data_IF_408227177671
#
_entry.id   IF_408227177671
#
_cell.length_a   1.000
_cell.length_b   1.000
_cell.length_c   1.000
_cell.angle_alpha   90.00
_cell.angle_beta   90.00
_cell.angle_gamma   90.00
#
_symmetry.space_group_name_H-M   'P 1'
#
loop_
_entity.id
_entity.type
_entity.pdbx_description
1 polymer ?
#
# COMPACT_ATOMS: atom_id res chain seq x y z
N UNK A 1 -3.58 8.19 17.92
CA UNK A 1 -3.14 8.41 16.61
C UNK A 1 -4.88 9.19 15.58
N UNK A 2 -4.22 9.77 15.00
CA UNK A 2 -5.45 10.55 14.18
C UNK A 2 -5.63 10.08 12.84
N UNK A 3 -6.18 8.81 12.74
CA UNK A 3 -5.94 8.35 11.54
C UNK A 3 -7.75 8.01 11.07
N UNK A 4 -7.82 8.09 10.00
CA UNK A 4 -9.40 8.09 9.74
C UNK A 4 -9.70 6.48 9.85
N UNK A 5 -10.80 6.29 10.12
CA UNK A 5 -11.67 5.26 10.63
C UNK A 5 -11.59 4.51 9.77
N UNK A 6 -10.38 2.98 10.01
CA UNK A 6 -10.37 2.08 9.28
C UNK A 6 -9.29 1.80 8.82
N UNK A 7 -8.41 2.82 9.03
CA UNK A 7 -6.74 3.25 8.24
C UNK A 7 -5.83 2.02 8.58
N UNK A 8 -5.87 2.07 10.01
CA UNK A 8 -5.29 0.69 10.74
C UNK A 8 -5.99 -0.98 10.19
N UNK A 9 -6.72 -1.02 9.56
CA UNK A 9 -7.83 -2.47 9.16
C UNK A 9 -7.17 -2.22 7.83
N UNK A 10 -6.97 -1.60 7.16
CA UNK A 10 -6.61 -0.98 5.84
C UNK A 10 -5.05 -1.61 5.66
N UNK A 11 -4.25 -1.34 6.14
CA UNK A 11 -2.60 -1.58 6.91
C UNK A 11 -2.40 -3.24 7.13
N UNK A 12 -3.29 -3.89 7.77
CA UNK A 12 -3.47 -4.82 8.41
C UNK A 12 -4.23 -6.14 7.32
N UNK A 13 -4.76 -5.69 6.25
CA UNK A 13 -5.44 -6.27 5.39
C UNK A 13 -4.29 -6.40 4.29
N UNK A 14 -3.44 -5.32 3.97
CA UNK A 14 -2.30 -5.14 2.60
C UNK A 14 -0.95 -5.66 2.75
N UNK A 15 -0.83 -5.34 4.26
CA UNK A 15 0.87 -5.59 4.56
C UNK A 15 1.40 -6.19 5.57
N UNK A 16 2.08 -6.54 6.28
CA UNK A 16 2.83 -7.69 7.30
C UNK A 16 3.16 -6.97 8.22
N UNK A 17 2.90 -7.91 9.69
CA UNK A 17 3.03 -7.77 11.05
C UNK A 17 5.22 -7.74 11.16
N UNK A 18 5.56 -6.97 11.41
CA UNK A 18 7.02 -7.00 11.40
C UNK A 18 7.19 -7.27 12.97
N UNK A 19 7.82 -7.74 13.41
CA UNK A 19 8.47 -7.99 14.89
C UNK A 19 9.40 -6.87 15.37
N UNK A 20 9.28 -5.99 14.70
CA UNK A 20 9.69 -4.55 15.61
C UNK A 20 10.43 -3.82 14.29
N UNK A 21 10.72 -2.46 14.78
CA UNK A 21 11.58 -1.41 14.11
C UNK A 21 13.12 -1.83 12.97
N UNK A 22 13.86 -2.46 13.81
CA UNK A 22 14.65 -3.21 13.63
C UNK A 22 14.79 -4.55 12.87
N UNK A 23 13.70 -5.09 12.84
CA UNK A 23 13.18 -6.38 11.86
C UNK A 23 13.65 -6.66 10.61
N UNK A 24 14.35 -7.37 9.74
CA UNK A 24 14.61 -7.14 8.46
C UNK A 24 12.69 -6.71 7.23
N UNK A 25 13.22 -6.35 6.51
CA UNK A 25 11.55 -5.89 5.33
C UNK A 25 11.74 -8.01 5.03
N UNK A 26 10.55 -7.77 5.09
CA UNK A 26 9.74 -9.10 4.31
C UNK A 26 10.37 -8.94 2.68
N UNK A 27 10.40 -10.34 2.58
CA UNK A 27 11.46 -10.40 1.22
C UNK A 27 10.25 -11.13 0.77
N UNK A 28 9.21 -10.21 -0.36
CA UNK A 28 8.32 -10.74 -1.52
C UNK A 28 8.71 -11.27 -3.05
N UNK A 29 7.73 -12.20 -3.23
CA UNK A 29 8.14 -12.30 -4.58
C UNK A 29 7.83 -11.05 -5.73
N UNK A 30 8.15 -11.27 -6.99
CA UNK A 30 6.81 -10.15 -8.14
C UNK A 30 5.45 -10.70 -7.80
N UNK A 31 5.13 -11.58 -7.47
CA UNK A 31 3.68 -12.31 -8.03
C UNK A 31 3.06 -11.86 -6.78
N UNK A 32 3.77 -12.04 -5.24
CA UNK A 32 3.05 -11.61 -3.87
C UNK A 32 3.20 -10.25 -3.88
N UNK A 33 4.17 -9.52 -4.81
CA UNK A 33 3.94 -8.11 -4.74
C UNK A 33 2.72 -7.30 -5.75
N UNK A 34 2.68 -7.99 -6.42
CA UNK A 34 1.80 -8.15 -7.57
C UNK A 34 0.14 -7.56 -7.00
N UNK A 35 0.37 -9.21 -6.32
CA UNK A 35 -1.08 -9.77 -5.53
C UNK A 35 -1.39 -8.45 -4.68
N UNK A 36 -0.64 -8.03 -3.45
CA UNK A 36 -0.76 -6.80 -3.07
C UNK A 36 -0.88 -5.71 -2.99
N UNK A 37 -0.55 -5.37 -4.51
CA UNK A 37 -1.10 -3.80 -5.24
C UNK A 37 -2.37 -4.43 -5.70
N UNK A 38 -3.02 -5.51 -6.15
CA UNK A 38 -4.32 -5.58 -6.46
C UNK A 38 -5.13 -5.19 -5.84
N UNK A 39 -4.50 -6.32 -4.25
CA UNK A 39 -5.53 -6.05 -2.94
C UNK A 39 -5.70 -4.42 -2.50
N UNK A 40 -4.97 -3.36 -2.56
CA UNK A 40 -4.30 -2.33 -1.96
C UNK A 40 -5.63 -1.64 -3.49
N UNK A 41 -5.32 -1.90 -4.30
CA UNK A 41 -6.56 -0.89 -5.40
C UNK A 41 -8.01 -1.41 -5.28
N UNK A 42 -8.13 -3.00 -4.91
CA UNK A 42 -9.86 -3.16 -4.62
C UNK A 42 -10.09 -2.61 -3.56
N UNK A 43 -9.45 -2.23 -2.29
CA UNK A 43 -9.53 -1.71 -0.88
C UNK A 43 -9.57 0.01 -0.82
N UNK A 44 -9.39 0.69 -2.08
CA UNK A 44 -8.43 1.89 -2.06
C UNK A 44 -10.10 2.87 -1.35
N UNK A 45 -10.94 2.42 -1.93
CA UNK A 45 -12.50 3.14 -2.22
C UNK A 45 -12.75 3.10 -0.73
N UNK A 46 -12.84 1.77 -0.10
CA UNK A 46 -13.81 1.54 1.52
C UNK A 46 -12.85 2.28 2.07
N UNK A 47 -11.62 1.95 2.12
CA UNK A 47 -10.70 2.91 3.19
C UNK A 47 -10.29 4.64 2.72
N UNK A 48 -10.88 5.30 1.36
CA UNK A 48 -11.17 6.91 1.17
C UNK A 48 -9.45 6.80 1.25
N UNK A 49 -8.59 5.61 0.46
CA UNK A 49 -7.14 5.83 -0.25
C UNK A 49 -7.00 5.84 -1.60
N UNK A 50 -6.02 6.91 -1.66
CA UNK A 50 -5.37 6.92 -3.15
C UNK A 50 -4.27 6.68 -3.36
N UNK A 51 -4.38 5.53 -4.07
CA UNK A 51 -3.08 4.70 -4.54
C UNK A 51 -2.70 5.52 -6.20
N UNK A 52 -1.67 6.46 -6.04
CA UNK A 52 -1.00 7.19 -6.85
C UNK A 52 0.23 6.22 -7.75
N UNK A 53 0.06 4.97 -7.88
CA UNK A 53 0.30 3.94 -8.67
C UNK A 53 -0.41 3.05 -9.76
N UNK A 54 0.10 3.07 -10.81
CA UNK A 54 1.26 3.74 -12.02
C UNK A 54 1.26 4.87 -12.01
N UNK A 55 0.02 6.23 -11.81
CA UNK A 55 0.04 7.28 -11.90
C UNK A 55 1.29 8.29 -12.12
N UNK A 56 2.52 7.74 -10.80
CA UNK A 56 3.79 8.61 -10.71
C UNK A 56 4.72 8.42 -12.09
N UNK A 57 4.74 7.17 -12.81
CA UNK A 57 5.43 6.74 -14.17
C UNK A 57 4.76 6.96 -14.87
N UNK A 58 3.94 7.54 -15.02
CA UNK A 58 2.74 8.19 -16.53
C UNK A 58 2.95 9.31 -16.24
N UNK A 59 3.14 10.12 -15.97
CA UNK A 59 2.92 11.58 -15.50
C UNK A 59 4.28 12.19 -16.10
N UNK A 60 4.50 12.81 -17.51
CA UNK A 60 4.86 13.37 -17.96
C UNK A 60 5.33 14.72 -17.80
N UNK A 61 7.10 14.63 -16.78
CA UNK A 61 7.87 15.47 -16.73
C UNK A 61 7.48 16.96 -17.54
N UNK A 62 6.45 17.77 -17.00
CA UNK A 62 6.65 18.82 -15.99
C UNK A 62 5.86 19.32 -15.07
N UNK A 63 4.78 18.08 -15.08
CA UNK A 63 3.29 18.35 -14.03
C UNK A 63 3.51 17.55 -12.70
N UNK A 64 5.12 17.78 -12.44
CA UNK A 64 5.03 17.14 -10.90
C UNK A 64 5.47 18.67 -10.13
#
# INVERSE_FOLDING_TARGET
MCTPAGQDEYFMRIGDVVAGKDAPPPQLSEDELAERRRRAAELASTYRNESLWPAWRACPAPVC
#
